data_IF_617356088812
#
_entry.id   IF_617356088812
#
_cell.length_a   1.000
_cell.length_b   1.000
_cell.length_c   1.000
_cell.angle_alpha   90.00
_cell.angle_beta   90.00
_cell.angle_gamma   90.00
#
_symmetry.space_group_name_H-M   'P 1'
#
loop_
_entity.id
_entity.type
_entity.pdbx_description
1 polymer ?
#
# COMPACT_ATOMS: atom_id res chain seq x y z
N UNK A 1 11.75 -41.07 32.79
CA UNK A 1 11.71 -39.96 32.22
C UNK A 1 12.07 -39.36 31.36
N UNK A 2 11.92 -38.87 29.99
CA UNK A 2 12.89 -37.84 29.35
C UNK A 2 12.67 -36.97 29.50
N UNK A 3 14.21 -36.50 29.49
CA UNK A 3 14.51 -35.25 29.77
C UNK A 3 13.86 -33.67 28.81
N UNK A 4 13.09 -33.55 29.53
CA UNK A 4 13.11 -32.23 28.37
C UNK A 4 13.38 -30.88 28.33
N UNK A 5 14.29 -30.95 29.29
CA UNK A 5 15.20 -30.07 29.60
C UNK A 5 16.22 -29.33 28.28
N UNK A 6 16.23 -29.97 27.94
CA UNK A 6 16.75 -30.32 26.32
C UNK A 6 15.73 -29.46 25.01
N UNK A 7 14.68 -29.57 25.48
CA UNK A 7 13.74 -28.78 24.30
C UNK A 7 13.13 -27.53 24.79
N UNK A 8 13.94 -26.93 25.91
CA UNK A 8 13.77 -25.32 25.89
C UNK A 8 15.08 -25.25 25.43
N UNK A 9 15.88 -25.38 25.47
CA UNK A 9 17.56 -25.19 24.84
C UNK A 9 17.78 -24.58 23.06
N UNK A 10 16.45 -24.97 22.25
CA UNK A 10 16.11 -24.76 21.22
C UNK A 10 16.39 -24.07 20.64
N UNK A 11 16.83 -22.89 19.75
CA UNK A 11 17.13 -21.68 19.50
C UNK A 11 15.91 -20.97 19.15
N UNK A 12 15.79 -19.56 19.35
CA UNK A 12 14.48 -19.03 19.12
C UNK A 12 13.85 -18.82 18.09
N UNK A 13 14.88 -19.01 16.72
CA UNK A 13 14.48 -19.09 15.12
C UNK A 13 13.51 -20.08 14.79
N UNK A 14 14.27 -21.63 15.78
CA UNK A 14 13.55 -22.86 15.08
C UNK A 14 12.13 -22.78 16.15
N UNK A 15 12.05 -22.56 17.39
CA UNK A 15 10.86 -22.82 18.14
C UNK A 15 9.67 -21.68 18.23
N UNK A 16 9.91 -20.44 18.27
CA UNK A 16 9.15 -19.23 17.83
C UNK A 16 8.33 -19.20 16.05
N UNK A 17 8.43 -19.80 15.61
CA UNK A 17 7.59 -19.44 14.00
C UNK A 17 6.20 -20.72 13.52
N UNK A 18 6.39 -21.63 15.20
CA UNK A 18 5.15 -22.33 14.73
C UNK A 18 4.04 -21.40 15.70
N UNK A 19 4.24 -21.13 17.35
CA UNK A 19 3.21 -20.83 18.01
C UNK A 19 2.84 -19.49 17.74
N UNK A 20 3.69 -18.36 17.15
CA UNK A 20 3.69 -17.35 15.90
C UNK A 20 2.68 -17.57 14.95
N UNK A 21 2.83 -18.24 13.83
CA UNK A 21 2.18 -18.32 12.99
C UNK A 21 0.67 -19.01 12.98
N UNK A 22 0.41 -19.54 14.19
CA UNK A 22 -0.75 -20.36 15.12
C UNK A 22 -1.44 -18.93 15.51
N UNK A 23 -0.81 -18.30 16.35
CA UNK A 23 -1.36 -16.60 17.03
C UNK A 23 -1.44 -15.47 15.80
N UNK A 24 -1.33 -15.52 14.45
CA UNK A 24 -0.96 -14.90 13.53
C UNK A 24 -2.90 -15.64 12.82
N UNK A 25 -2.98 -16.44 12.95
CA UNK A 25 -3.89 -17.18 12.09
C UNK A 25 -5.00 -17.22 12.80
N UNK A 26 -5.21 -17.50 14.65
CA UNK A 26 -6.40 -16.93 15.22
C UNK A 26 -6.39 -15.76 15.32
N UNK A 27 -5.47 -14.90 15.20
CA UNK A 27 -6.18 -13.42 15.00
C UNK A 27 -6.92 -13.14 14.06
N UNK A 28 -6.36 -13.25 12.76
CA UNK A 28 -7.03 -13.48 11.54
C UNK A 28 -8.42 -13.72 11.46
N UNK A 29 -8.58 -15.26 11.62
CA UNK A 29 -9.65 -15.97 12.19
C UNK A 29 -10.79 -15.34 12.80
N UNK A 30 -10.24 -14.84 13.98
CA UNK A 30 -10.67 -13.79 14.84
C UNK A 30 -11.65 -12.50 14.57
N UNK A 31 -10.75 -11.88 13.76
CA UNK A 31 -11.09 -10.36 13.56
C UNK A 31 -11.39 -10.41 12.06
N UNK A 32 -11.51 -11.17 11.52
CA UNK A 32 -12.14 -11.01 9.58
C UNK A 32 -13.47 -10.98 9.68
N UNK A 33 -14.20 -11.93 10.74
CA UNK A 33 -15.30 -11.27 10.82
C UNK A 33 -15.92 -10.40 11.12
N UNK A 34 -15.16 -9.06 11.38
CA UNK A 34 -15.97 -8.00 12.31
C UNK A 34 -15.74 -7.17 10.97
N UNK A 35 -14.67 -7.14 9.81
CA UNK A 35 -14.73 -6.35 8.19
C UNK A 35 -15.53 -7.17 7.46
N UNK A 36 -16.35 -6.16 6.28
CA UNK A 36 -17.12 -6.27 5.48
C UNK A 36 -16.11 -6.65 4.47
N UNK A 37 -15.35 -5.96 4.45
CA UNK A 37 -14.69 -6.22 2.70
C UNK A 37 -13.33 -6.53 2.86
N UNK A 38 -12.95 -7.78 1.46
CA UNK A 38 -11.43 -7.77 1.43
C UNK A 38 -10.10 -7.56 1.45
N UNK A 39 -10.69 -6.14 1.34
CA UNK A 39 -9.74 -5.10 1.45
C UNK A 39 -9.40 -5.20 3.07
N UNK A 40 -10.36 -4.80 3.73
CA UNK A 40 -10.40 -4.67 5.11
C UNK A 40 -9.51 -5.66 6.10
N UNK A 41 -9.50 -6.91 5.19
CA UNK A 41 -9.47 -8.06 6.08
C UNK A 41 -8.19 -7.81 5.24
N UNK A 42 -7.54 -7.74 4.43
CA UNK A 42 -6.15 -7.94 4.25
C UNK A 42 -5.39 -7.05 5.08
N UNK A 43 -5.78 -6.10 5.87
CA UNK A 43 -4.40 -5.02 6.56
C UNK A 43 -5.04 -5.24 8.35
N UNK A 44 -5.33 -6.53 8.32
CA UNK A 44 -5.57 -7.55 9.93
C UNK A 44 -4.11 -7.72 10.28
N UNK A 45 -3.29 -8.27 9.51
CA UNK A 45 -1.80 -9.07 9.83
C UNK A 45 -1.00 -7.76 9.81
N UNK A 46 -1.18 -6.95 8.96
CA UNK A 46 -0.25 -5.79 8.50
C UNK A 46 -0.57 -4.45 9.49
N UNK A 47 -1.32 -4.37 10.00
CA UNK A 47 -1.78 -3.92 11.68
C UNK A 47 -1.14 -4.29 12.70
N UNK A 48 -1.50 -5.26 13.04
CA UNK A 48 -0.67 -5.92 13.89
C UNK A 48 0.85 -6.36 13.93
N UNK A 49 0.98 -6.50 12.88
CA UNK A 49 2.59 -6.66 12.39
C UNK A 49 3.86 -5.49 12.46
N UNK A 50 3.14 -3.86 11.97
CA UNK A 50 3.90 -3.25 11.90
C UNK A 50 3.71 -1.91 13.35
N UNK A 51 2.50 -2.17 13.93
CA UNK A 51 2.49 -1.67 14.94
C UNK A 51 3.54 -2.57 16.13
N UNK A 52 3.31 -3.64 16.31
CA UNK A 52 4.31 -4.48 17.00
C UNK A 52 5.91 -4.43 16.37
N UNK A 53 5.97 -4.42 15.49
CA UNK A 53 7.84 -4.07 14.36
C UNK A 53 8.02 -2.36 15.26
N UNK A 54 7.06 -1.73 15.11
CA UNK A 54 7.50 -0.31 15.46
C UNK A 54 7.92 -0.09 17.14
N UNK A 55 7.27 -0.76 18.00
CA UNK A 55 7.61 -0.88 19.40
C UNK A 55 8.08 -1.69 19.87
N UNK A 56 8.90 -2.76 19.11
CA UNK A 56 9.93 -3.73 19.03
C UNK A 56 11.51 -2.67 18.79
N UNK A 57 10.96 -1.98 18.05
CA UNK A 57 12.47 -0.88 17.76
C UNK A 57 12.61 -0.06 18.25
N UNK A 58 11.97 0.21 19.33
CA UNK A 58 12.01 1.50 19.91
C UNK A 58 13.81 1.47 20.64
N UNK A 59 13.66 0.41 21.71
CA UNK A 59 14.98 0.38 22.18
C UNK A 59 15.90 0.22 21.41
N UNK A 60 16.10 0.01 19.95
CA UNK A 60 17.55 -0.17 19.09
C UNK A 60 17.44 1.18 18.74
N UNK A 61 16.33 2.02 18.69
CA UNK A 61 16.56 3.26 18.04
C UNK A 61 17.36 3.81 18.53
N UNK A 62 16.71 4.03 19.83
CA UNK A 62 16.26 4.85 21.28
C UNK A 62 18.51 4.84 21.55
N UNK A 63 19.27 3.63 21.48
CA UNK A 63 20.01 3.58 21.69
C UNK A 63 21.43 3.90 20.24
N UNK A 64 20.18 3.62 19.33
CA UNK A 64 21.05 4.30 17.95
C UNK A 64 21.24 5.61 18.32
N UNK A 65 20.16 6.39 18.42
CA UNK A 65 20.14 7.68 18.51
C UNK A 65 20.65 8.76 19.56
N UNK A 66 21.04 8.06 20.59
CA UNK A 66 21.99 8.67 22.34
C UNK A 66 23.37 7.89 22.14
N UNK A 67 23.54 7.18 21.50
CA UNK A 67 24.92 6.33 21.59
C UNK A 67 25.57 5.71 20.17
N UNK A 68 25.40 6.23 19.05
CA UNK A 68 25.52 5.97 17.90
C UNK A 68 25.56 4.25 17.35
N UNK A 69 26.05 4.08 16.17
CA UNK A 69 25.55 2.78 15.34
C UNK A 69 26.68 1.48 16.26
N UNK A 70 28.04 2.11 16.71
CA UNK A 70 28.73 0.93 17.27
C UNK A 70 28.26 0.27 18.57
N UNK A 71 27.51 0.99 19.55
CA UNK A 71 27.00 0.92 20.39
C UNK A 71 25.77 0.05 20.47
N UNK A 72 24.59 0.24 19.69
CA UNK A 72 23.62 -0.79 19.32
C UNK A 72 23.75 -2.04 18.58
N UNK A 73 25.07 -1.85 18.37
CA UNK A 73 25.59 -3.22 17.25
C UNK A 73 26.32 -4.23 18.59
N UNK A 74 26.41 -3.71 19.41
CA UNK A 74 27.57 -4.02 20.73
C UNK A 74 26.65 -4.81 21.39
N UNK A 75 25.47 -3.71 22.04
CA UNK A 75 24.65 -3.94 22.95
C UNK A 75 23.44 -5.12 22.46
N UNK A 76 23.29 -5.02 21.10
CA UNK A 76 22.32 -5.75 20.40
C UNK A 76 22.99 -7.90 19.77
N UNK A 77 23.88 -7.53 20.55
CA UNK A 77 24.66 -9.06 20.35
C UNK A 77 24.95 -9.34 22.39
N UNK A 78 24.19 -9.05 23.07
CA UNK A 78 24.59 -9.17 24.79
C UNK A 78 22.83 -8.87 24.74
N UNK A 79 22.91 -10.03 26.22
CA UNK A 79 21.37 -9.89 27.22
C UNK A 79 20.39 -10.00 26.52
N UNK A 80 19.47 -8.83 27.09
CA UNK A 80 18.15 -8.89 26.38
C UNK A 80 18.30 -8.61 25.20
N UNK A 81 18.31 -7.47 24.84
CA UNK A 81 18.73 -7.08 23.39
C UNK A 81 19.11 -8.02 22.14
N UNK A 82 20.16 -8.84 22.41
CA UNK A 82 20.17 -10.44 21.65
C UNK A 82 18.91 -10.96 21.45
N UNK A 83 17.95 -11.28 22.34
CA UNK A 83 16.76 -12.29 23.00
C UNK A 83 15.77 -11.04 21.78
N UNK A 84 15.24 -9.79 22.34
CA UNK A 84 14.51 -9.42 21.49
C UNK A 84 15.05 -8.89 20.12
N UNK A 85 15.98 -9.06 19.79
CA UNK A 85 16.44 -8.60 17.97
C UNK A 85 16.03 -10.01 17.30
N UNK A 86 16.93 -11.46 17.96
CA UNK A 86 15.96 -12.53 17.40
C UNK A 86 14.39 -12.77 17.30
N UNK A 87 13.97 -12.28 18.69
CA UNK A 87 12.58 -12.67 18.62
C UNK A 87 11.44 -11.19 17.42
N UNK A 88 12.22 -10.07 17.21
CA UNK A 88 11.94 -9.37 16.37
C UNK A 88 11.93 -9.89 14.95
N UNK A 89 13.27 -10.44 14.29
CA UNK A 89 13.33 -10.98 13.08
C UNK A 89 12.23 -11.85 12.99
N UNK A 90 12.48 -12.90 14.21
CA UNK A 90 11.71 -14.30 13.77
C UNK A 90 10.11 -13.93 13.97
N UNK A 91 9.67 -12.83 14.59
CA UNK A 91 7.87 -12.29 14.45
C UNK A 91 8.03 -12.16 12.66
N UNK A 92 8.97 -11.42 12.38
CA UNK A 92 8.60 -10.66 10.71
C UNK A 92 8.52 -11.41 10.20
N UNK A 93 9.15 -12.38 9.85
CA UNK A 93 9.74 -13.44 9.42
C UNK A 93 8.42 -14.47 8.98
N UNK A 94 8.24 -14.75 10.29
CA UNK A 94 6.81 -15.50 10.19
C UNK A 94 5.49 -14.65 9.98
N UNK A 95 5.63 -13.47 9.98
CA UNK A 95 3.99 -12.23 9.85
C UNK A 95 4.52 -12.33 8.12
N UNK A 96 5.22 -12.48 7.32
CA UNK A 96 5.19 -12.31 6.21
C UNK A 96 4.92 -13.86 5.76
N UNK A 97 5.44 -14.95 6.24
CA UNK A 97 5.07 -16.23 5.63
C UNK A 97 3.53 -16.11 5.93
N UNK A 98 2.94 -15.62 7.50
CA UNK A 98 1.22 -16.30 7.37
C UNK A 98 0.35 -15.42 6.51
N UNK A 99 1.02 -13.65 6.03
CA UNK A 99 -0.01 -13.08 5.48
C UNK A 99 0.10 -13.72 4.10
N UNK A 100 1.25 -14.31 3.40
CA UNK A 100 1.56 -14.64 2.33
C UNK A 100 0.16 -16.22 2.12
N UNK A 101 0.49 -17.09 3.21
CA UNK A 101 -0.55 -17.79 3.44
C UNK A 101 -1.95 -17.62 2.94
N UNK A 102 -2.57 -16.92 4.08
CA UNK A 102 -3.54 -16.50 4.65
C UNK A 102 -4.30 -15.41 3.55
N UNK A 103 -3.06 -14.62 2.92
CA UNK A 103 -3.46 -13.84 1.46
C UNK A 103 -3.62 -14.82 0.18
N UNK A 104 -3.38 -15.78 0.60
CA UNK A 104 -3.59 -16.94 -0.75
C UNK A 104 -4.97 -17.39 -0.84
N UNK A 105 -4.91 -17.92 0.81
CA UNK A 105 -6.35 -18.36 1.18
C UNK A 105 -7.90 -17.70 0.88
N UNK A 106 -7.38 -16.31 1.87
CA UNK A 106 -8.78 -15.63 2.27
C UNK A 106 -8.76 -14.27 1.08
N UNK A 107 -7.62 -13.44 0.55
CA UNK A 107 -7.66 -12.37 -0.03
C UNK A 107 -6.58 -12.17 -1.39
N UNK A 108 -6.23 -13.15 -2.31
CA UNK A 108 -6.07 -13.59 -2.81
C UNK A 108 -5.55 -12.24 -3.96
N UNK A 109 -7.10 -11.72 -4.43
CA UNK A 109 -7.28 -10.58 -5.02
C UNK A 109 -6.18 -8.82 -4.35
N UNK A 110 -6.03 -9.28 -3.00
CA UNK A 110 -5.35 -7.74 -2.09
C UNK A 110 -4.13 -7.62 -2.55
N UNK A 111 -3.43 -9.13 -2.78
CA UNK A 111 -2.20 -9.20 -2.66
C UNK A 111 -1.56 -9.08 -3.93
N UNK A 112 -0.84 -7.47 -4.17
CA UNK A 112 -0.23 -7.34 -5.16
C UNK A 112 1.17 -8.06 -5.80
N UNK A 113 1.49 -8.13 -6.81
CA UNK A 113 2.65 -9.11 -7.55
C UNK A 113 3.78 -8.42 -6.88
N UNK A 114 4.40 -7.36 -7.38
CA UNK A 114 5.46 -6.52 -6.79
C UNK A 114 5.33 -6.35 -5.42
N UNK A 115 4.23 -5.53 -5.02
CA UNK A 115 4.22 -5.38 -3.32
C UNK A 115 3.93 -5.85 -2.34
N UNK A 116 3.19 -7.15 -2.77
CA UNK A 116 3.27 -8.04 -1.82
C UNK A 116 3.82 -9.29 -1.65
N UNK A 117 3.95 -10.47 -2.98
CA UNK A 117 4.38 -11.51 -3.26
C UNK A 117 6.09 -11.17 -3.53
N UNK A 118 6.67 -10.71 -4.38
CA UNK A 118 7.83 -10.61 -4.62
C UNK A 118 8.66 -10.39 -3.53
N UNK A 119 7.73 -9.07 -2.77
CA UNK A 119 8.56 -8.25 -1.78
C UNK A 119 8.42 -9.14 -0.36
N UNK A 120 7.41 -9.81 0.03
CA UNK A 120 7.55 -10.66 1.25
C UNK A 120 8.54 -11.82 0.91
N UNK A 121 8.79 -12.75 -0.34
CA UNK A 121 9.09 -13.70 -0.49
C UNK A 121 11.14 -13.03 -0.43
N UNK A 122 11.26 -11.65 -1.23
CA UNK A 122 12.81 -11.33 -0.60
C UNK A 122 12.85 -11.05 0.73
N UNK A 123 12.28 -10.21 1.79
CA UNK A 123 11.81 -10.46 3.16
C UNK A 123 12.15 -11.49 3.75
N UNK A 124 11.51 -12.48 3.22
CA UNK A 124 11.62 -13.88 3.96
C UNK A 124 13.09 -14.30 3.84
N UNK A 125 13.38 -13.92 2.76
CA UNK A 125 15.01 -14.47 2.31
C UNK A 125 15.75 -13.89 3.51
N UNK A 126 15.70 -12.47 3.15
CA UNK A 126 16.33 -11.45 4.24
C UNK A 126 16.42 -11.70 5.61
N UNK A 127 15.44 -11.94 6.16
CA UNK A 127 14.98 -12.39 7.70
C UNK A 127 15.86 -13.84 7.82
N UNK A 128 16.22 -14.23 6.94
CA UNK A 128 16.72 -16.08 6.65
C UNK A 128 18.13 -15.54 7.15
N UNK A 129 18.34 -14.35 6.28
CA UNK A 129 20.02 -14.15 6.06
C UNK A 129 20.38 -13.27 7.88
N UNK A 130 19.67 -12.14 7.89
CA UNK A 130 19.56 -12.04 9.51
C UNK A 130 19.73 -12.21 10.23
N UNK A 131 19.02 -13.92 10.61
CA UNK A 131 19.01 -14.78 11.74
C UNK A 131 20.26 -15.49 11.79
N UNK A 132 21.31 -15.71 10.35
CA UNK A 132 22.60 -16.42 10.79
C UNK A 132 23.61 -15.48 10.23
N UNK A 133 23.29 -13.97 10.51
CA UNK A 133 24.11 -12.62 11.07
C UNK A 133 24.20 -12.41 12.15
N UNK A 134 24.92 -11.18 11.95
CA UNK A 134 24.79 -10.47 13.78
C UNK A 134 23.98 -9.28 12.94
N UNK A 135 23.03 -9.11 12.45
CA UNK A 135 22.66 -7.69 11.80
C UNK A 135 21.24 -7.78 12.30
N UNK A 136 20.87 -8.36 13.20
CA UNK A 136 19.23 -8.39 13.88
C UNK A 136 18.86 -6.60 14.27
N UNK A 137 20.41 -6.27 15.01
CA UNK A 137 20.26 -4.66 15.69
C UNK A 137 19.88 -3.65 14.38
N UNK A 138 20.49 -3.91 13.19
CA UNK A 138 20.25 -3.19 11.65
C UNK A 138 18.81 -3.07 11.51
N UNK A 139 18.56 -4.14 11.44
CA UNK A 139 17.15 -4.63 10.96
C UNK A 139 16.24 -3.72 11.71
N UNK A 140 15.93 -4.40 13.48
CA UNK A 140 15.44 -3.53 13.99
C UNK A 140 15.62 -2.08 14.17
N UNK A 141 16.29 -1.12 14.03
CA UNK A 141 16.89 -0.01 13.63
C UNK A 141 15.72 0.42 12.64
N UNK A 142 15.97 -0.44 11.29
CA UNK A 142 14.89 0.00 10.04
C UNK A 142 13.69 -0.12 10.84
N UNK A 143 12.90 -1.18 11.71
CA UNK A 143 12.08 -1.72 11.57
C UNK A 143 11.22 -0.28 12.16
N UNK A 144 11.71 0.57 12.67
CA UNK A 144 10.92 1.56 13.43
C UNK A 144 10.54 2.74 12.09
N UNK A 145 10.48 2.53 10.93
CA UNK A 145 10.09 2.49 9.68
C UNK A 145 8.64 1.84 9.24
N UNK A 146 8.31 0.97 10.16
CA UNK A 146 6.80 0.60 9.62
C UNK A 146 6.34 1.29 10.60
N UNK A 147 6.04 1.93 11.37
CA UNK A 147 5.34 2.82 11.68
C UNK A 147 4.18 4.12 10.49
N UNK A 148 4.85 4.47 9.50
CA UNK A 148 3.30 4.85 8.31
C UNK A 148 2.60 3.69 7.58
N UNK A 149 3.78 2.34 7.93
CA UNK A 149 2.88 0.98 7.27
C UNK A 149 1.61 0.84 8.28
N UNK A 150 2.04 1.17 9.77
CA UNK A 150 0.98 1.12 10.49
C UNK A 150 -0.32 2.30 10.56
N UNK A 151 0.21 3.07 10.24
CA UNK A 151 -0.85 4.35 9.97
C UNK A 151 -1.94 3.86 8.70
N UNK A 152 -0.90 3.74 7.82
CA UNK A 152 -2.00 3.40 6.37
C UNK A 152 -2.84 1.57 6.55
N UNK A 153 -2.13 0.81 7.33
CA UNK A 153 -2.99 -0.15 7.76
C UNK A 153 -4.24 0.20 8.68
N UNK A 154 -4.31 0.63 9.58
CA UNK A 154 -5.14 1.24 10.61
C UNK A 154 -6.13 1.81 9.73
N UNK A 155 -5.55 2.72 8.87
CA UNK A 155 -6.81 3.73 8.29
C UNK A 155 -7.56 2.99 7.04
N UNK A 156 -6.93 2.10 6.96
CA UNK A 156 -7.79 1.01 6.06
C UNK A 156 -8.40 0.12 6.77
N UNK A 157 -8.69 -0.31 7.83
CA UNK A 157 -9.29 -0.90 8.68
C UNK A 157 -10.54 -0.20 9.55
N UNK A 158 -9.94 1.07 9.49
CA UNK A 158 -11.07 2.16 10.55
C UNK A 158 -11.29 3.42 9.66
N UNK A 159 -11.78 3.75 8.30
CA UNK A 159 -11.72 4.63 7.44
C UNK A 159 -11.98 6.27 8.07
N UNK A 160 -12.49 6.29 9.41
CA UNK A 160 -12.83 7.13 10.28
C UNK A 160 -11.32 7.62 10.99
N UNK A 161 -10.44 6.94 10.95
CA UNK A 161 -8.87 7.25 11.57
C UNK A 161 -8.39 7.93 10.29
N UNK A 162 -8.60 7.60 9.10
CA UNK A 162 -7.87 8.35 8.03
C UNK A 162 -6.95 9.82 7.80
N UNK A 163 -6.30 9.83 7.96
CA UNK A 163 -5.15 11.21 7.82
C UNK A 163 -4.47 11.04 6.36
N UNK A 164 -4.85 11.10 5.73
CA UNK A 164 -3.91 11.71 4.37
C UNK A 164 -2.05 11.90 4.40
N UNK A 165 -2.46 13.16 4.99
CA UNK A 165 -1.37 14.37 5.24
C UNK A 165 -0.77 13.53 6.45
N UNK A 166 -0.85 13.17 7.67
CA UNK A 166 -0.28 12.40 9.07
C UNK A 166 0.72 10.99 8.04
N UNK A 167 -0.14 10.47 6.96
CA UNK A 167 0.60 9.41 6.60
C UNK A 167 1.64 9.72 5.78
N UNK A 168 1.38 10.87 4.64
CA UNK A 168 2.47 11.23 3.49
C UNK A 168 3.77 11.81 4.64
N UNK A 169 3.29 12.80 5.70
CA UNK A 169 4.33 13.42 6.67
C UNK A 169 5.78 12.27 6.99
N UNK A 170 4.48 11.50 8.16
CA UNK A 170 5.03 10.13 8.72
C UNK A 170 6.30 9.42 7.67
N UNK A 171 5.44 8.94 6.51
CA UNK A 171 5.93 8.23 5.68
C UNK A 171 7.35 9.20 5.22
N UNK A 172 7.85 10.74 4.86
CA UNK A 172 8.37 11.38 3.91
C UNK A 172 9.81 11.25 5.77
N UNK A 173 9.35 11.65 7.08
CA UNK A 173 10.38 11.60 7.76
C UNK A 173 11.10 10.40 8.04
N UNK A 174 9.98 9.25 8.07
CA UNK A 174 10.96 8.11 8.50
C UNK A 174 11.98 6.93 7.23
N UNK A 175 10.71 6.90 6.31
CA UNK A 175 10.63 5.99 4.89
C UNK A 175 11.74 6.58 3.97
N UNK A 176 12.24 8.38 3.80
CA UNK A 176 12.80 9.11 3.14
C UNK A 176 13.74 9.28 4.07
N UNK A 177 13.65 10.34 4.97
CA UNK A 177 14.81 11.50 5.53
C UNK A 177 15.89 10.16 6.44
N UNK A 178 14.49 9.49 7.51
CA UNK A 178 15.57 8.72 8.47
C UNK A 178 16.41 7.52 8.05
N UNK A 179 15.91 7.01 6.45
CA UNK A 179 16.78 6.19 6.06
C UNK A 179 17.42 6.51 5.20
N UNK A 180 17.45 7.59 4.52
CA UNK A 180 18.84 8.26 3.78
C UNK A 180 20.07 8.62 5.07
N UNK A 181 19.11 8.70 5.78
CA UNK A 181 20.74 9.13 6.88
C UNK A 181 21.26 7.76 7.49
N UNK A 182 20.22 6.60 7.92
CA UNK A 182 21.03 5.60 8.25
C UNK A 182 21.65 4.98 7.40
N UNK A 183 21.48 4.85 6.34
CA UNK A 183 22.08 4.13 4.59
C UNK A 183 22.97 4.54 4.57
N UNK A 184 23.55 6.00 4.76
CA UNK A 184 24.87 6.54 4.72
C UNK A 184 25.75 6.47 6.00
N UNK A 185 25.02 6.21 6.87
CA UNK A 185 25.81 5.64 8.42
C UNK A 185 25.88 4.62 8.29
N UNK A 186 25.36 3.68 7.56
CA UNK A 186 25.71 2.16 7.42
C UNK A 186 26.95 1.86 6.49
N UNK A 187 26.78 2.83 5.27
CA UNK A 187 27.61 2.70 4.42
C UNK A 187 29.35 3.41 4.68
N UNK A 188 29.08 4.23 5.61
CA UNK A 188 30.85 4.68 6.29
C UNK A 188 31.41 3.38 6.12
N UNK A 189 32.63 3.79 6.26
CA UNK A 189 33.70 2.90 6.59
C UNK A 189 33.94 2.48 7.74
N UNK A 190 33.68 3.14 9.10
CA UNK A 190 33.53 2.97 10.62
C UNK A 190 32.60 2.12 10.80
N UNK A 191 31.31 2.49 10.21
CA UNK A 191 30.43 0.97 10.82
C UNK A 191 30.16 0.13 9.73
N UNK A 192 30.85 0.03 8.59
CA UNK A 192 31.25 -1.40 7.79
C UNK A 192 32.64 -1.91 8.33
N UNK A 193 33.25 -1.63 9.18
CA UNK A 193 34.38 -2.25 9.65
C UNK A 193 33.36 -3.23 10.86
N UNK A 194 32.81 -2.48 11.76
CA UNK A 194 31.62 -2.83 12.70
C UNK A 194 30.88 -4.66 12.10
N UNK A 195 30.07 -4.13 11.08
CA UNK A 195 29.17 -5.54 10.57
C UNK A 195 30.66 -6.23 9.43
N UNK A 196 31.51 -5.97 9.31
CA UNK A 196 32.29 -6.91 8.30
C UNK A 196 31.22 -6.90 6.76
N UNK A 197 30.65 -5.94 6.19
CA UNK A 197 29.70 -6.08 5.12
C UNK A 197 28.83 -5.31 4.96
N UNK A 198 28.83 -4.85 3.71
CA UNK A 198 28.42 -4.56 2.74
C UNK A 198 26.70 -4.43 2.60
N UNK A 199 26.17 -5.64 3.16
CA UNK A 199 24.79 -5.90 2.87
C UNK A 199 23.68 -5.25 3.84
N UNK A 200 23.85 -4.65 4.69
CA UNK A 200 22.88 -3.54 4.89
C UNK A 200 22.99 -2.20 3.99
N UNK A 201 23.75 -2.35 3.44
CA UNK A 201 24.07 -0.78 2.66
C UNK A 201 23.19 -1.01 1.41
N UNK A 202 23.02 -2.53 1.08
CA UNK A 202 22.81 -2.93 -0.68
C UNK A 202 21.01 -2.72 -0.08
N UNK A 203 20.82 -3.78 1.04
CA UNK A 203 19.52 -3.66 1.14
C UNK A 203 18.76 -2.75 1.43
N UNK A 204 19.20 -1.59 2.34
CA UNK A 204 18.56 -0.18 2.56
C UNK A 204 18.45 0.30 1.17
N UNK A 205 19.45 0.15 0.30
CA UNK A 205 19.64 1.30 -1.16
C UNK A 205 17.97 0.66 -1.70
N UNK A 206 18.61 -0.81 -2.08
CA UNK A 206 17.10 -1.48 -2.53
C UNK A 206 15.74 -0.58 -2.07
N UNK A 207 15.52 -1.16 -0.75
CA UNK A 207 14.44 -0.34 -0.30
C UNK A 207 14.15 0.41 -0.10
N UNK A 208 15.25 1.77 0.18
CA UNK A 208 15.11 3.56 -0.34
C UNK A 208 14.39 3.57 -1.41
N UNK A 209 14.49 2.40 -2.92
CA UNK A 209 14.27 3.06 -3.98
C UNK A 209 12.84 2.73 -4.56
N UNK A 210 12.18 1.57 -3.68
CA UNK A 210 10.80 1.23 -3.52
C UNK A 210 10.26 2.60 -2.22
N UNK A 211 10.88 2.55 -1.44
CA UNK A 211 10.06 3.51 -0.70
C UNK A 211 10.33 4.95 -1.60
N UNK A 212 10.99 5.63 -2.23
CA UNK A 212 10.73 6.60 -3.15
C UNK A 212 9.68 6.02 -4.22
N UNK A 213 9.16 5.49 -5.05
CA UNK A 213 8.12 4.91 -6.30
C UNK A 213 7.41 4.97 -5.37
N UNK A 214 6.94 4.53 -3.77
CA UNK A 214 5.57 4.37 -3.19
C UNK A 214 5.34 6.29 -2.90
N UNK A 215 6.57 6.65 -1.94
CA UNK A 215 5.88 8.25 -2.03
C UNK A 215 5.34 8.98 -3.04
N UNK A 216 6.06 8.71 -4.08
CA UNK A 216 5.68 9.51 -5.39
C UNK A 216 4.19 9.33 -6.00
N UNK A 217 4.24 7.56 -5.69
CA UNK A 217 2.41 7.25 -5.80
C UNK A 217 1.35 8.06 -4.60
N UNK A 218 2.24 8.09 -3.83
CA UNK A 218 0.93 8.43 -2.38
C UNK A 218 0.61 10.12 -2.80
N UNK A 219 2.09 10.66 -2.90
CA UNK A 219 1.91 12.13 -2.80
C UNK A 219 0.64 12.62 -4.46
N UNK A 220 1.30 12.04 -5.67
CA UNK A 220 0.79 12.26 -6.51
C UNK A 220 -0.72 11.50 -6.24
N UNK A 221 -1.48 10.68 -5.64
CA UNK A 221 -2.59 10.47 -5.18
C UNK A 221 -3.28 11.37 -4.57
N UNK A 222 -2.29 12.16 -3.83
CA UNK A 222 -2.85 12.79 -2.46
C UNK A 222 -3.36 14.65 -3.38
N UNK A 223 -2.08 15.05 -3.81
CA UNK A 223 -2.28 15.90 -4.82
C UNK A 223 -3.53 16.16 -5.72
N UNK A 224 -4.13 14.93 -6.43
CA UNK A 224 -5.18 14.88 -7.65
C UNK A 224 -6.65 14.84 -6.75
N UNK A 225 -6.09 14.06 -5.11
CA UNK A 225 -7.27 14.19 -4.26
C UNK A 225 -8.02 15.64 -3.97
N UNK A 226 -6.81 16.30 -3.65
CA UNK A 226 -6.95 17.64 -3.08
C UNK A 226 -7.44 18.55 -4.74
N UNK A 227 -7.08 18.79 -5.65
CA UNK A 227 -7.32 19.39 -6.90
C UNK A 227 -8.67 19.36 -7.36
N UNK A 228 -9.24 17.77 -7.28
CA UNK A 228 -10.59 17.76 -7.44
C UNK A 228 -11.68 18.27 -5.85
N UNK A 229 -10.81 18.07 -4.92
CA UNK A 229 -11.97 18.96 -3.78
C UNK A 229 -11.75 20.01 -3.94
N UNK A 230 -11.26 20.77 -4.09
CA UNK A 230 -11.07 22.92 -4.77
C UNK A 230 -11.66 22.46 -5.79
N UNK A 231 -12.11 21.88 -6.90
CA UNK A 231 -12.70 22.14 -8.45
C UNK A 231 -14.55 22.06 -7.78
N UNK A 232 -14.71 21.24 -6.93
CA UNK A 232 -16.35 21.22 -6.85
C UNK A 232 -16.64 22.81 -6.00
N UNK A 233 -16.12 23.33 -5.04
CA UNK A 233 -17.19 24.34 -4.37
C UNK A 233 -17.23 25.48 -5.73
N UNK A 234 -16.20 26.00 -6.48
CA UNK A 234 -15.67 26.74 -7.72
C UNK A 234 -17.56 26.44 -8.61
N UNK A 235 -17.49 25.37 -9.12
CA UNK A 235 -18.54 24.78 -10.11
C UNK A 235 -20.01 24.65 -9.36
N UNK A 236 -20.02 24.51 -8.34
CA UNK A 236 -21.30 24.86 -7.06
C UNK A 236 -21.30 26.09 -6.86
N UNK A 237 -20.68 27.26 -7.34
CA UNK A 237 -20.68 28.47 -7.09
C UNK A 237 -20.95 29.29 -8.36
N UNK A 238 -20.29 28.81 -9.71
CA UNK A 238 -20.35 29.32 -10.97
C UNK A 238 -21.62 29.16 -11.55
N UNK A 239 -22.46 27.85 -11.46
CA UNK A 239 -23.36 27.54 -12.08
C UNK A 239 -24.82 28.08 -11.72
N UNK A 240 -25.36 28.35 -10.72
CA UNK A 240 -26.40 29.31 -10.12
C UNK A 240 -25.93 30.51 -10.67
N UNK A 241 -24.87 30.96 -11.22
CA UNK A 241 -24.31 32.52 -11.46
C UNK A 241 -24.72 32.30 -12.65
N UNK A 242 -24.16 31.52 -13.80
CA UNK A 242 -24.40 31.41 -15.08
C UNK A 242 -25.81 30.55 -15.27
N UNK A 243 -26.86 29.90 -14.85
CA UNK A 243 -27.99 29.52 -14.92
C UNK A 243 -28.74 31.31 -14.50
N UNK A 244 -28.70 32.02 -13.48
CA UNK A 244 -29.21 33.37 -13.42
C UNK A 244 -28.79 34.63 -13.91
N UNK A 245 -28.29 34.28 -15.08
CA UNK A 245 -27.01 35.35 -15.74
C UNK A 245 -27.94 34.84 -17.04
N UNK A 246 -28.06 33.42 -17.46
CA UNK A 246 -28.71 33.12 -18.73
C UNK A 246 -30.38 33.39 -18.61
N UNK A 247 -30.83 33.17 -17.35
CA UNK A 247 -31.89 33.16 -17.28
C UNK A 247 -32.91 34.95 -17.35
N UNK A 248 -32.00 35.74 -17.39
CA UNK A 248 -31.83 37.55 -17.66
C UNK A 248 -32.10 38.04 -18.72
N UNK A 249 -31.31 37.35 -20.39
CA UNK A 249 -31.94 38.05 -21.14
C UNK A 249 -32.62 36.81 -22.32
N UNK A 250 -34.19 37.21 -21.80
CA UNK A 250 -34.72 37.88 -23.21
C UNK A 250 -35.66 38.42 -22.67
N UNK A 251 -35.53 40.18 -22.49
CA UNK A 251 -36.29 40.73 -22.25
C UNK A 251 -36.25 42.24 -22.18
N UNK A 252 -35.21 42.32 -23.29
CA UNK A 252 -34.96 44.07 -24.11
C UNK A 252 -35.23 43.62 -25.67
N UNK A 253 -36.89 43.47 -26.19
CA UNK A 253 -37.42 43.56 -26.95
C UNK A 253 -38.88 44.09 -26.78
N UNK A 254 -39.02 45.50 -27.19
CA UNK A 254 -40.66 46.39 -26.34
C UNK A 254 -41.09 46.31 -25.33
N UNK A 255 -40.61 47.27 -24.44
CA UNK A 255 -42.08 48.17 -24.39
C UNK A 255 -41.94 49.15 -23.20
N UNK A 256 -41.88 50.61 -23.66
CA UNK A 256 -42.22 51.75 -23.15
C UNK A 256 -42.82 51.50 -21.59
N UNK A 257 -42.43 52.98 -20.66
CA UNK A 257 -43.00 53.32 -19.56
C UNK A 257 -44.50 53.24 -19.07
N UNK A 258 -45.16 53.09 -18.11
CA UNK A 258 -44.92 53.89 -17.04
C UNK A 258 -44.42 54.04 -15.47
N UNK A 259 -44.54 54.91 -14.32
CA UNK A 259 -44.59 55.12 -13.19
C UNK A 259 -45.56 54.40 -12.44
N UNK A 260 -44.77 53.97 -11.00
CA UNK A 260 -45.57 54.74 -10.01
C UNK A 260 -44.90 54.12 -8.24
N UNK A 261 -43.88 54.18 -7.58
CA UNK A 261 -43.51 54.21 -6.35
C UNK A 261 -44.26 53.08 -5.39
N UNK A 262 -43.34 52.69 -4.77
CA UNK A 262 -43.69 52.55 -2.73
C UNK A 262 -42.48 51.68 -2.51
N UNK A 263 -41.95 51.82 -1.50
CA UNK A 263 -40.74 51.20 -0.17
C UNK A 263 -41.17 50.77 0.86
N UNK A 264 -40.87 50.52 1.75
CA UNK A 264 -40.27 49.01 2.27
C UNK A 264 -40.54 48.71 3.16
N UNK A 265 -40.18 47.31 4.05
CA UNK A 265 -39.38 47.44 4.86
C UNK A 265 -38.24 45.94 4.78
N UNK A 266 -37.36 45.81 5.28
CA UNK A 266 -36.16 44.73 5.94
C UNK A 266 -36.47 44.52 7.34
N UNK A 267 -35.89 43.78 7.80
CA UNK A 267 -35.56 41.95 8.41
C UNK A 267 -35.79 41.72 9.71
N UNK A 268 -36.22 40.10 9.94
CA UNK A 268 -35.73 39.38 11.22
C UNK A 268 -36.09 38.22 10.67
N UNK A 269 -34.86 37.33 11.24
CA UNK A 269 -35.24 36.24 11.82
C UNK A 269 -35.17 34.55 11.17
N UNK A 270 -34.20 33.51 10.25
CA UNK A 270 -34.32 32.86 10.53
C UNK A 270 -34.12 32.02 11.72
N UNK A 271 -34.66 30.39 11.95
CA UNK A 271 -34.19 29.52 13.10
C UNK A 271 -33.45 28.32 12.10
N UNK A 272 -32.78 28.06 12.30
CA UNK A 272 -31.89 26.85 12.09
C UNK A 272 -32.76 25.84 11.99
N UNK A 273 -32.84 24.85 10.70
CA UNK A 273 -33.17 23.59 10.75
C UNK A 273 -31.99 22.70 10.34
N UNK A 274 -31.39 21.82 10.94
CA UNK A 274 -30.75 20.88 10.76
C UNK A 274 -31.68 19.46 10.44
N UNK A 275 -31.95 18.72 9.18
CA UNK A 275 -31.92 17.93 8.78
C UNK A 275 -31.47 16.33 9.25
N UNK A 276 -31.17 16.35 10.44
CA UNK A 276 -30.92 14.48 10.32
C UNK A 276 -31.76 13.88 9.93
N UNK A 277 -31.83 13.47 9.23
CA UNK A 277 -32.17 12.03 8.70
C UNK A 277 -31.49 11.13 8.52
N UNK A 278 -32.21 9.73 8.83
CA UNK A 278 -31.78 8.56 9.43
C UNK A 278 -31.35 7.63 7.82
N UNK A 279 -31.04 6.24 8.64
CA UNK A 279 -30.81 4.97 7.82
C UNK A 279 -31.44 3.85 8.97
N UNK A 280 -31.87 3.51 9.04
CA UNK A 280 -32.67 2.21 9.29
C UNK A 280 -33.43 1.91 8.03
N UNK A 281 -32.88 0.65 7.31
CA UNK A 281 -33.49 -0.23 6.93
C UNK A 281 -33.05 -1.90 6.63
N UNK A 282 -33.48 -2.77 6.45
CA UNK A 282 -32.84 -4.07 6.69
C UNK A 282 -32.61 -5.13 5.69
N UNK A 283 -31.81 -6.21 5.97
CA UNK A 283 -32.43 -7.42 5.38
C UNK A 283 -31.90 -8.45 5.89
N UNK A 284 -33.23 -9.75 6.33
CA UNK A 284 -32.42 -10.74 6.63
C UNK A 284 -32.72 -11.76 5.46
N UNK A 285 -31.85 -12.53 5.07
CA UNK A 285 -31.76 -13.69 4.59
C UNK A 285 -30.51 -14.51 5.37
N UNK A 286 -31.43 -15.64 5.71
CA UNK A 286 -30.41 -17.34 5.76
C UNK A 286 -30.11 -17.43 4.36
N UNK A 287 -29.34 -18.79 4.63
CA UNK A 287 -29.06 -20.00 4.09
C UNK A 287 -27.55 -20.69 4.33
N UNK A 288 -27.33 -21.41 5.14
CA UNK A 288 -27.46 -22.79 5.16
C UNK A 288 -26.40 -23.33 3.79
N UNK A 289 -25.15 -23.92 3.98
CA UNK A 289 -24.53 -24.94 2.81
C UNK A 289 -23.71 -25.95 4.30
N UNK A 290 -24.19 -26.83 4.62
CA UNK A 290 -23.50 -28.19 4.88
C UNK A 290 -23.31 -28.68 2.97
N UNK A 291 -21.70 -29.13 3.59
CA UNK A 291 -20.77 -30.28 2.45
C UNK A 291 -20.14 -31.09 3.37
N UNK A 292 -20.29 -32.45 3.08
CA UNK A 292 -19.79 -33.65 3.02
C UNK A 292 -18.54 -34.14 2.70
N UNK A 293 -18.01 -35.03 3.15
CA UNK A 293 -16.79 -35.89 2.58
C UNK A 293 -16.00 -35.88 0.99
N UNK A 294 -14.84 -35.50 1.37
CA UNK A 294 -14.04 -35.55 0.32
C UNK A 294 -12.94 -36.99 0.53
N UNK A 295 -13.13 -37.86 -0.87
CA UNK A 295 -12.16 -38.80 -1.08
C UNK A 295 -10.38 -38.91 -0.99
N UNK A 296 -9.59 -39.84 -0.74
CA UNK A 296 -8.46 -40.23 -0.84
C UNK A 296 -7.83 -39.82 -1.65
N UNK A 297 -6.53 -38.90 -1.94
CA UNK A 297 -5.92 -38.81 -3.01
C UNK A 297 -4.36 -40.07 -3.19
N UNK A 298 -4.45 -40.31 -4.03
CA UNK A 298 -3.05 -41.25 -4.29
C UNK A 298 -1.57 -40.70 -4.54
N UNK A 299 -0.92 -41.57 -3.39
CA UNK A 299 0.53 -41.22 -3.49
C UNK A 299 1.31 -41.17 -4.94
N UNK A 300 2.23 -40.14 -4.99
CA UNK A 300 3.27 -39.63 -6.02
C UNK A 300 4.33 -40.38 -5.57
N UNK A 301 4.80 -41.32 -6.28
CA UNK A 301 6.55 -41.28 -6.44
C UNK A 301 7.33 -41.46 -7.65
N UNK A 302 8.46 -40.48 -7.16
CA UNK A 302 8.91 -39.58 -8.22
C UNK A 302 10.69 -40.56 -8.52
N UNK A 303 10.36 -40.81 -9.98
CA UNK A 303 11.90 -41.93 -10.02
C UNK A 303 13.10 -40.84 -10.61
N UNK A 304 14.22 -40.67 -10.03
CA UNK A 304 15.27 -41.18 -10.57
C UNK A 304 15.48 -39.43 -11.41
N UNK A 305 15.80 -38.12 -10.49
CA UNK A 305 16.66 -37.01 -11.33
C UNK A 305 18.16 -37.09 -11.70
N UNK A 306 18.55 -36.80 -13.74
CA UNK A 306 19.69 -36.97 -14.36
C UNK A 306 20.50 -36.06 -13.39
N UNK A 307 22.05 -36.08 -13.63
CA UNK A 307 22.90 -35.50 -13.18
C UNK A 307 23.21 -34.33 -14.09
N UNK A 308 23.21 -32.80 -13.59
CA UNK A 308 23.28 -31.60 -14.07
C UNK A 308 24.58 -31.44 -14.14
N UNK A 309 25.81 -31.46 -15.53
CA UNK A 309 27.03 -30.96 -15.35
C UNK A 309 27.14 -29.70 -15.34
N UNK A 310 27.35 -28.84 -14.48
CA UNK A 310 27.58 -27.38 -13.97
C UNK A 310 28.44 -26.67 -15.04
N UNK A 311 28.42 -25.69 -15.78
CA UNK A 311 29.24 -24.97 -16.62
C UNK A 311 30.36 -24.26 -16.26
N UNK A 312 31.22 -24.15 -16.95
CA UNK A 312 32.86 -23.39 -16.67
C UNK A 312 32.32 -22.11 -16.71
N UNK A 313 33.13 -21.33 -15.00
CA UNK A 313 32.93 -19.76 -14.77
C UNK A 313 33.41 -19.18 -15.90
N UNK A 314 34.46 -19.21 -16.89
CA UNK A 314 34.22 -18.60 -18.22
C UNK A 314 33.54 -18.67 -19.23
N UNK A 315 32.77 -19.72 -19.23
CA UNK A 315 31.03 -19.52 -20.25
C UNK A 315 30.23 -18.61 -19.44
N UNK A 316 30.03 -18.57 -17.85
CA UNK A 316 28.93 -17.68 -17.37
C UNK A 316 29.50 -16.50 -17.82
N UNK A 317 30.67 -16.23 -17.90
CA UNK A 317 31.26 -15.15 -17.60
C UNK A 317 30.94 -14.24 -19.21
N UNK A 318 31.80 -15.00 -20.50
CA UNK A 318 31.28 -14.88 -21.68
C UNK A 318 29.58 -14.65 -22.65
N UNK A 319 28.79 -15.36 -21.15
CA UNK A 319 26.98 -15.13 -21.94
C UNK A 319 26.49 -13.44 -20.84
N UNK A 320 27.29 -12.97 -20.00
CA UNK A 320 26.45 -11.76 -19.51
C UNK A 320 26.43 -10.69 -20.37
N UNK A 321 25.17 -10.59 -21.24
CA UNK A 321 24.63 -9.13 -21.82
C UNK A 321 25.23 -8.08 -21.27
N UNK A 322 25.60 -6.75 -21.94
CA UNK A 322 26.18 -5.39 -21.10
C UNK A 322 24.62 -5.06 -20.38
N UNK A 323 24.54 -4.42 -19.44
CA UNK A 323 23.89 -4.04 -18.32
C UNK A 323 22.84 -2.35 -18.92
N UNK A 324 23.16 -2.12 -20.18
CA UNK A 324 21.84 -1.41 -20.74
C UNK A 324 20.69 -2.03 -21.45
N UNK A 325 21.04 -3.01 -21.96
CA UNK A 325 20.11 -3.83 -22.34
C UNK A 325 19.05 -4.39 -21.18
N UNK A 326 19.92 -5.15 -20.57
CA UNK A 326 19.13 -5.73 -19.56
C UNK A 326 17.61 -4.73 -18.87
N UNK A 327 18.54 -4.08 -18.45
CA UNK A 327 17.46 -2.52 -17.77
C UNK A 327 16.44 -1.90 -18.45
N UNK A 328 16.79 -2.35 -20.02
CA UNK A 328 15.88 -1.61 -21.23
C UNK A 328 14.69 -2.61 -21.03
N UNK A 329 15.11 -4.58 -21.19
CA UNK A 329 14.18 -5.53 -20.85
C UNK A 329 13.56 -5.79 -19.85
N UNK A 330 14.14 -5.89 -19.14
CA UNK A 330 12.87 -5.19 -17.32
C UNK A 330 12.55 -4.50 -17.76
N UNK A 331 12.89 -3.42 -17.67
CA UNK A 331 12.03 -2.29 -18.06
C UNK A 331 10.65 -2.71 -18.79
N UNK A 332 10.69 -2.95 -19.81
CA UNK A 332 9.69 -3.33 -21.13
C UNK A 332 8.82 -4.66 -20.76
N UNK A 333 9.39 -5.57 -20.26
CA UNK A 333 9.17 -6.83 -19.88
C UNK A 333 7.55 -6.26 -18.50
N UNK A 334 8.30 -5.33 -17.75
CA UNK A 334 7.39 -5.27 -16.12
C UNK A 334 6.36 -3.89 -16.80
N UNK A 335 6.78 -3.31 -17.56
CA UNK A 335 5.68 -2.12 -18.58
C UNK A 335 4.57 -3.00 -19.15
N UNK A 336 4.89 -3.98 -19.76
CA UNK A 336 3.73 -4.99 -20.63
C UNK A 336 3.20 -5.83 -19.56
N UNK A 337 3.99 -6.41 -18.62
CA UNK A 337 3.31 -7.10 -17.44
C UNK A 337 2.09 -6.32 -16.43
N UNK A 338 2.52 -5.01 -16.49
CA UNK A 338 2.04 -3.95 -15.75
C UNK A 338 0.23 -3.61 -16.61
N UNK A 339 1.11 -3.64 -17.91
CA UNK A 339 0.32 -3.24 -19.07
C UNK A 339 -1.18 -4.44 -19.00
N UNK A 340 -0.94 -5.87 -19.21
CA UNK A 340 -1.55 -6.76 -19.52
C UNK A 340 -2.21 -6.98 -17.88
N UNK A 341 -1.94 -7.12 -17.32
CA UNK A 341 -2.84 -6.77 -15.74
C UNK A 341 -3.65 -5.85 -15.87
N UNK A 342 -3.39 -4.50 -16.17
CA UNK A 342 -4.37 -3.41 -16.00
C UNK A 342 -5.69 -3.95 -17.18
N UNK A 343 -5.16 -4.21 -18.44
CA UNK A 343 -5.98 -4.61 -19.47
C UNK A 343 -7.05 -5.85 -19.11
N UNK A 344 -6.65 -6.69 -18.33
CA UNK A 344 -7.12 -8.17 -17.69
C UNK A 344 -8.02 -7.60 -16.77
N UNK A 345 -8.14 -6.35 -16.02
CA UNK A 345 -9.02 -6.04 -15.34
C UNK A 345 -9.82 -4.90 -15.65
N UNK A 346 -9.28 -4.35 -16.61
CA UNK A 346 -10.35 -3.70 -17.67
C UNK A 346 -11.36 -4.91 -18.47
N UNK A 347 -10.90 -5.49 -18.69
CA UNK A 347 -12.17 -6.61 -19.13
C UNK A 347 -12.74 -7.24 -18.38
N UNK A 348 -11.97 -7.39 -16.81
CA UNK A 348 -13.51 -7.98 -15.73
C UNK A 348 -14.30 -6.92 -15.43
N UNK A 349 -13.98 -5.58 -15.57
CA UNK A 349 -14.54 -4.30 -15.35
C UNK A 349 -15.95 -4.09 -16.75
N UNK A 350 -15.27 -4.55 -17.68
CA UNK A 350 -16.26 -4.61 -19.08
C UNK A 350 -17.06 -5.80 -18.82
N UNK A 351 -16.83 -7.25 -18.24
CA UNK A 351 -17.34 -7.93 -18.31
C UNK A 351 -18.59 -7.64 -16.88
N UNK A 352 -18.29 -7.34 -15.86
CA UNK A 352 -19.47 -7.09 -14.63
C UNK A 352 -20.09 -5.74 -15.63
N UNK A 353 -19.85 -5.05 -16.38
CA UNK A 353 -20.74 -4.04 -17.10
C UNK A 353 -21.97 -4.67 -18.18
N UNK A 354 -21.19 -5.98 -18.82
CA UNK A 354 -21.88 -6.56 -20.13
C UNK A 354 -22.92 -7.58 -19.01
N UNK A 355 -22.64 -7.97 -17.74
CA UNK A 355 -23.23 -9.25 -16.85
C UNK A 355 -24.60 -8.53 -16.51
N UNK A 356 -25.49 -7.36 -16.64
CA UNK A 356 -26.68 -6.61 -16.84
C UNK A 356 -26.62 -6.56 -15.32
N UNK A 357 -26.00 -6.50 -14.09
CA UNK A 357 -25.74 -5.76 -13.12
C UNK A 357 -25.96 -4.24 -12.95
N UNK A 358 -27.35 -3.61 -13.40
CA UNK A 358 -27.74 -2.29 -13.79
C UNK A 358 -27.22 -1.14 -12.51
N UNK A 359 -26.26 -0.80 -12.91
CA UNK A 359 -26.21 0.79 -11.97
C UNK A 359 -26.45 1.75 -13.14
N UNK A 360 -27.28 2.01 -13.16
CA UNK A 360 -27.47 3.11 -14.08
C UNK A 360 -27.02 4.44 -13.99
N UNK A 361 -26.08 4.62 -14.58
CA UNK A 361 -24.59 5.35 -14.29
C UNK A 361 -24.96 6.45 -15.87
N UNK A 362 -26.07 6.54 -16.55
CA UNK A 362 -26.60 7.39 -17.68
C UNK A 362 -25.86 9.13 -16.98
N UNK A 363 -25.78 9.23 -16.31
CA UNK A 363 -25.76 10.86 -16.12
C UNK A 363 -24.39 10.99 -16.36
N UNK A 364 -22.98 10.15 -15.92
CA UNK A 364 -21.76 10.99 -16.17
C UNK A 364 -21.04 10.73 -17.51
N UNK A 365 -21.49 10.24 -18.52
CA UNK A 365 -21.07 10.11 -19.45
C UNK A 365 -21.10 11.41 -20.50
N UNK A 366 -22.22 11.82 -20.31
CA UNK A 366 -22.66 13.15 -21.25
C UNK A 366 -21.67 14.14 -21.05
N UNK A 367 -21.21 14.55 -20.02
CA UNK A 367 -20.28 15.81 -19.65
C UNK A 367 -19.11 15.86 -20.30
N UNK A 368 -18.58 14.79 -20.65
CA UNK A 368 -17.06 14.12 -21.12
C UNK A 368 -16.94 14.59 -22.50
N UNK A 369 -18.13 14.30 -23.11
CA UNK A 369 -17.18 14.67 -24.77
C UNK A 369 -17.76 15.51 -25.20
N UNK A 370 -19.01 16.49 -24.76
CA UNK A 370 -19.02 17.92 -25.36
C UNK A 370 -17.80 19.12 -24.87
N UNK A 371 -16.64 18.63 -23.70
CA UNK A 371 -16.10 20.02 -24.11
C UNK A 371 -15.07 19.75 -25.15
N UNK A 372 -14.69 18.57 -25.73
CA UNK A 372 -13.79 18.22 -26.51
C UNK A 372 -13.78 18.18 -27.96
N UNK A 373 -15.14 18.73 -28.54
CA UNK A 373 -15.16 19.01 -29.36
C UNK A 373 -15.47 20.26 -29.96
N UNK A 374 -15.72 21.38 -28.53
CA UNK A 374 -15.87 23.22 -28.45
C UNK A 374 -14.14 23.42 -28.55
N UNK A 375 -13.01 22.28 -28.30
CA UNK A 375 -11.67 22.68 -28.34
C UNK A 375 -11.46 22.76 -29.90
N UNK A 376 -11.47 21.52 -30.50
CA UNK A 376 -11.21 21.18 -31.77
C UNK A 376 -11.56 22.34 -32.78
N UNK A 377 -12.57 22.89 -32.27
CA UNK A 377 -13.72 23.91 -33.25
C UNK A 377 -13.14 25.20 -33.08
N UNK A 378 -12.53 25.85 -32.06
CA UNK A 378 -11.68 27.01 -31.53
C UNK A 378 -10.27 26.94 -31.95
N UNK A 379 -9.83 25.47 -32.77
CA UNK A 379 -8.59 25.43 -33.47
C UNK A 379 -8.37 25.22 -34.59
N UNK A 380 -9.27 25.47 -35.15
CA UNK A 380 -9.52 25.15 -36.88
C UNK A 380 -9.93 26.64 -36.86
N UNK A 381 -10.72 27.42 -36.32
CA UNK A 381 -11.00 28.81 -36.67
C UNK A 381 -10.24 29.78 -36.25
N UNK A 382 -8.62 29.27 -35.54
CA UNK A 382 -7.52 30.65 -35.28
C UNK A 382 -6.75 30.02 -36.47
N UNK A 383 -6.36 28.70 -36.90
CA UNK A 383 -5.56 28.50 -38.03
C UNK A 383 -5.88 29.00 -39.30
N UNK A 384 -7.57 29.29 -39.34
CA UNK A 384 -7.91 29.97 -40.58
C UNK A 384 -8.10 31.47 -40.90
N UNK A 385 -7.86 32.46 -39.35
CA UNK A 385 -7.65 33.81 -39.44
C UNK A 385 -6.13 33.95 -39.87
N UNK A 386 -5.50 33.46 -39.87
CA UNK A 386 -3.61 33.57 -39.87
C UNK A 386 -3.26 33.51 -41.11
N UNK A 387 -3.78 32.96 -42.22
CA UNK A 387 -3.95 32.54 -43.79
C UNK A 387 -4.58 33.80 -44.88
N UNK A 388 -4.96 35.27 -43.89
CA UNK A 388 -5.41 36.14 -44.55
C UNK A 388 -5.03 37.79 -43.91
#
# INVERSE_FOLDING_TARGET
>A
MPDFSSLFNLPIPLTLPIPLFIIFTITYLSFAPRFKTEKQKAYILSTLSSGSMTLISLPFLYTYLTKGFGVVMEQGEMGWMLVLGRFGVTFFATYLIADLVLGWIYYRNQVGLLTGWIHHLCYIALMGYILTTRLSPTFLIAASMELPTFDLAISNLFPSVRNDLRFLSTFFILRITFHLIFLLDCLRPSSRTITHSFSPGIFLTLALILHISWFRGGLSGYLKRRSKSLSKPLAQITEPIISAATNLEPTIENSTLPSSSSSPPTPEDSPLITPRTPSLTPFTLRDSYLLPNLPNLPQITMPNLPTVSIPSLSELTASIPRPNRISRELSLGFKDAVRSRWEEQRERFVAVKEMGMGMDLSSFSAMGIRRRRKAEEVEVQVVMDEED
#
